data_IF_867860715923
#
_entry.id   IF_867860715923
#
_cell.length_a   1.000
_cell.length_b   1.000
_cell.length_c   1.000
_cell.angle_alpha   90.00
_cell.angle_beta   90.00
_cell.angle_gamma   90.00
#
_symmetry.space_group_name_H-M   'P 1'
#
loop_
_entity.id
_entity.type
_entity.pdbx_description
1 polymer ?
#
# COMPACT_ATOMS: atom_id res chain seq x y z
N UNK A 1 -7.14 30.09 -28.81
CA UNK A 1 -6.41 29.82 -27.48
C UNK A 1 -5.94 30.76 -27.01
N UNK A 2 -5.93 30.65 -25.27
CA UNK A 2 -5.84 30.88 -24.55
C UNK A 2 -4.13 30.26 -24.15
N UNK A 3 -3.16 30.99 -24.11
CA UNK A 3 -1.68 30.69 -23.60
C UNK A 3 -1.68 29.43 -22.56
N UNK A 4 -0.84 28.30 -22.80
CA UNK A 4 -0.49 27.33 -21.22
C UNK A 4 1.14 27.82 -20.88
N UNK A 5 1.65 27.16 -19.77
CA UNK A 5 2.60 27.38 -19.44
C UNK A 5 3.03 28.51 -19.17
N UNK A 6 2.73 29.75 -19.17
CA UNK A 6 3.10 30.87 -19.44
C UNK A 6 3.77 31.23 -17.65
N UNK A 7 3.75 30.74 -16.98
CA UNK A 7 4.82 30.49 -15.54
C UNK A 7 6.58 30.54 -16.14
N UNK A 8 7.12 31.42 -15.43
CA UNK A 8 8.49 31.31 -15.88
C UNK A 8 9.22 30.24 -15.78
N UNK A 9 9.04 29.43 -14.99
CA UNK A 9 9.37 28.21 -14.45
C UNK A 9 9.51 26.85 -15.81
N UNK A 10 8.46 27.39 -16.90
CA UNK A 10 8.61 26.31 -18.06
C UNK A 10 8.97 27.20 -19.29
N UNK A 11 9.97 28.49 -18.99
CA UNK A 11 10.73 28.90 -19.91
C UNK A 11 11.92 29.09 -19.28
N UNK A 12 12.73 28.95 -18.71
CA UNK A 12 14.00 29.07 -18.36
C UNK A 12 15.07 28.42 -18.09
N UNK A 13 14.41 26.83 -18.65
CA UNK A 13 15.54 25.70 -18.47
C UNK A 13 15.31 24.89 -19.90
N UNK A 14 15.90 25.37 -20.85
CA UNK A 14 15.59 25.04 -22.03
C UNK A 14 16.99 23.96 -22.33
N UNK A 15 17.90 24.21 -21.74
CA UNK A 15 18.92 23.47 -21.88
C UNK A 15 19.03 22.47 -21.45
N UNK A 16 19.94 21.76 -21.62
CA UNK A 16 20.27 20.53 -20.59
C UNK A 16 21.15 20.99 -19.39
N UNK A 17 22.20 21.70 -19.38
CA UNK A 17 23.14 22.36 -19.17
C UNK A 17 22.02 23.18 -17.51
N UNK A 18 21.08 23.83 -17.98
CA UNK A 18 20.50 24.76 -16.89
C UNK A 18 19.00 23.88 -16.44
N UNK A 19 18.87 23.00 -16.97
CA UNK A 19 18.07 22.12 -16.22
C UNK A 19 18.44 21.33 -15.11
N UNK A 20 19.86 20.05 -15.42
CA UNK A 20 20.73 19.82 -14.48
C UNK A 20 21.04 20.26 -13.43
N UNK A 21 21.40 21.99 -13.25
CA UNK A 21 21.78 23.07 -12.70
C UNK A 21 20.39 23.35 -11.61
N UNK A 22 18.76 23.70 -12.67
CA UNK A 22 17.90 23.60 -11.63
C UNK A 22 17.22 22.29 -10.77
N UNK A 23 17.59 20.93 -11.55
CA UNK A 23 17.31 19.85 -10.96
C UNK A 23 18.06 19.49 -9.41
N UNK A 24 19.78 19.86 -9.36
CA UNK A 24 20.14 20.06 -8.48
C UNK A 24 20.03 20.87 -7.68
N UNK A 25 19.95 22.57 -7.73
CA UNK A 25 19.66 22.80 -7.24
C UNK A 25 18.13 22.60 -6.02
N UNK A 26 16.99 21.99 -6.55
CA UNK A 26 15.94 21.43 -6.12
C UNK A 26 16.62 19.77 -5.42
N UNK A 27 17.11 19.47 -5.29
CA UNK A 27 17.38 18.17 -4.54
C UNK A 27 18.51 18.67 -3.53
N UNK A 28 19.26 19.66 -3.65
CA UNK A 28 20.18 20.27 -2.22
C UNK A 28 18.93 20.63 -1.26
N UNK A 29 18.10 21.30 -1.16
CA UNK A 29 16.52 21.26 -0.44
C UNK A 29 16.64 20.40 0.39
N UNK A 30 16.34 19.21 -0.39
CA UNK A 30 15.95 18.22 0.14
C UNK A 30 17.03 17.27 1.03
N UNK A 31 16.33 16.88 1.99
CA UNK A 31 17.29 15.81 3.11
C UNK A 31 16.60 14.32 2.88
N UNK A 32 17.69 13.85 2.05
CA UNK A 32 17.83 12.42 1.92
C UNK A 32 18.58 11.26 2.56
N UNK A 33 17.99 10.32 1.90
CA UNK A 33 18.83 8.71 2.83
C UNK A 33 20.68 8.99 2.34
N UNK A 34 20.53 9.44 1.19
CA UNK A 34 22.14 9.64 1.12
C UNK A 34 23.03 10.76 1.93
N UNK A 35 22.75 11.25 2.45
CA UNK A 35 22.76 12.42 3.69
C UNK A 35 22.83 11.42 5.54
N UNK A 36 22.12 11.35 5.66
CA UNK A 36 21.74 10.58 7.15
C UNK A 36 20.64 9.95 7.12
N UNK A 37 20.30 9.06 8.36
CA UNK A 37 19.66 8.48 8.70
C UNK A 37 17.95 9.82 8.70
N UNK A 38 16.98 9.17 8.39
CA UNK A 38 15.78 9.78 8.28
C UNK A 38 14.90 8.53 9.28
N UNK A 39 14.62 8.42 10.37
CA UNK A 39 14.07 7.42 11.13
C UNK A 39 12.60 7.97 11.55
N UNK A 40 11.69 8.03 10.19
CA UNK A 40 10.19 7.96 10.44
C UNK A 40 9.87 6.85 10.64
N UNK A 41 9.29 6.63 12.02
CA UNK A 41 8.21 5.51 12.25
C UNK A 41 7.07 5.05 11.32
N UNK A 42 7.19 3.91 11.25
CA UNK A 42 6.10 3.20 10.45
C UNK A 42 6.73 3.30 8.78
N UNK A 43 7.71 3.60 8.21
CA UNK A 43 7.93 4.27 6.77
C UNK A 43 8.79 3.02 7.19
N UNK A 44 9.56 2.44 7.26
CA UNK A 44 10.52 1.46 7.18
C UNK A 44 11.68 1.73 5.83
N UNK A 45 12.44 3.37 6.41
CA UNK A 45 13.26 3.81 5.76
C UNK A 45 14.63 3.34 5.33
N UNK A 46 14.91 2.30 4.86
CA UNK A 46 16.01 0.86 4.89
C UNK A 46 16.64 1.46 3.40
N UNK A 47 17.78 0.60 3.22
CA UNK A 47 18.58 0.78 1.87
C UNK A 47 17.30 0.60 0.84
N UNK A 48 17.87 1.65 -0.64
CA UNK A 48 17.56 1.12 -1.49
C UNK A 48 18.64 1.12 -2.86
N UNK A 49 19.22 -0.41 -2.36
CA UNK A 49 20.62 -0.35 -3.42
C UNK A 49 20.73 -0.89 -4.71
N UNK A 50 21.83 0.32 -5.14
CA UNK A 50 21.74 0.23 -6.85
C UNK A 50 21.72 -0.81 -7.53
N UNK A 51 21.77 -1.83 -6.89
CA UNK A 51 21.64 -3.29 -7.83
C UNK A 51 20.38 -3.68 -7.72
N UNK A 52 19.19 -3.30 -7.33
CA UNK A 52 17.76 -3.25 -7.40
C UNK A 52 17.05 -1.97 -7.78
N UNK A 53 17.29 -1.04 -8.12
CA UNK A 53 17.07 0.09 -8.30
C UNK A 53 17.72 -0.14 -10.56
N UNK A 54 18.58 -0.31 -10.84
CA UNK A 54 19.20 -0.09 -12.25
C UNK A 54 18.13 -1.22 -12.66
N UNK A 55 17.35 -2.67 -12.97
CA UNK A 55 16.61 -2.96 -13.59
C UNK A 55 15.50 -2.49 -13.66
N UNK A 56 14.88 -1.65 -13.51
CA UNK A 56 13.94 -0.69 -13.51
C UNK A 56 13.86 0.25 -14.60
N UNK A 57 14.81 0.51 -15.19
CA UNK A 57 15.58 1.71 -16.33
C UNK A 57 15.61 0.49 -17.38
N UNK A 58 15.89 -0.78 -17.40
CA UNK A 58 15.98 -1.18 -18.46
C UNK A 58 14.90 -1.17 -19.86
N UNK A 59 15.23 -1.60 -20.89
CA UNK A 59 13.98 -1.48 -22.06
C UNK A 59 13.35 -2.68 -21.89
N UNK A 60 13.37 -3.62 -21.31
CA UNK A 60 12.68 -5.12 -21.02
C UNK A 60 11.80 -5.15 -20.08
N UNK A 61 11.87 -3.74 -19.37
CA UNK A 61 10.91 -3.28 -18.47
C UNK A 61 10.35 -2.19 -18.70
N UNK A 62 10.97 -1.39 -18.65
CA UNK A 62 10.24 -0.15 -18.89
C UNK A 62 9.43 0.67 -20.18
N UNK A 63 9.78 -0.20 -21.69
CA UNK A 63 8.96 -0.16 -22.82
C UNK A 63 8.23 -0.91 -22.80
N UNK A 64 7.56 -1.74 -21.67
CA UNK A 64 6.54 -2.92 -22.07
C UNK A 64 5.24 -2.00 -22.00
N UNK A 65 4.40 -2.23 -23.19
CA UNK A 65 3.05 -1.73 -22.87
C UNK A 65 2.37 -3.02 -21.80
N UNK A 66 1.46 -2.37 -21.01
CA UNK A 66 0.74 -3.32 -19.64
C UNK A 66 -0.36 -3.81 -20.67
N UNK A 67 -0.71 -3.74 -21.58
CA UNK A 67 -1.66 -4.90 -22.58
C UNK A 67 -0.51 -5.33 -23.63
N UNK A 68 0.05 -5.62 -23.61
CA UNK A 68 0.90 -6.26 -24.90
C UNK A 68 0.70 -7.79 -24.52
N UNK A 69 0.73 -8.38 -25.67
CA UNK A 69 0.50 -9.63 -26.06
C UNK A 69 1.32 -10.62 -25.43
N UNK A 70 0.83 -11.85 -24.27
CA UNK A 70 1.38 -12.46 -23.16
C UNK A 70 2.65 -13.21 -24.23
N UNK A 71 2.49 -13.29 -25.18
CA UNK A 71 3.78 -14.10 -25.85
C UNK A 71 5.18 -12.77 -25.82
N UNK A 72 4.73 -11.71 -25.44
CA UNK A 72 5.54 -10.49 -25.24
C UNK A 72 6.32 -10.11 -23.90
N UNK A 73 5.22 -10.51 -23.28
CA UNK A 73 6.22 -10.74 -21.35
C UNK A 73 6.00 -11.68 -20.72
N UNK A 74 6.37 -12.52 -21.52
CA UNK A 74 7.46 -13.97 -20.47
C UNK A 74 8.25 -13.66 -19.80
N UNK A 75 9.16 -12.64 -19.66
CA UNK A 75 10.07 -12.50 -18.44
C UNK A 75 9.32 -12.05 -17.36
N UNK A 76 8.26 -11.07 -17.62
CA UNK A 76 7.47 -10.68 -16.67
C UNK A 76 6.50 -11.69 -16.01
N UNK A 77 5.97 -12.65 -16.76
CA UNK A 77 5.75 -13.37 -16.45
C UNK A 77 6.25 -14.22 -14.89
N UNK A 78 7.54 -14.64 -15.65
CA UNK A 78 8.72 -15.43 -14.63
C UNK A 78 9.14 -15.12 -13.62
N UNK A 79 8.95 -13.36 -13.88
CA UNK A 79 9.12 -12.70 -12.40
C UNK A 79 7.97 -12.68 -11.29
N UNK A 80 7.01 -12.57 -11.98
CA UNK A 80 5.61 -11.90 -10.90
C UNK A 80 5.50 -13.81 -10.56
N UNK A 81 5.78 -14.71 -10.81
CA UNK A 81 5.46 -15.81 -10.68
C UNK A 81 6.32 -16.38 -9.25
N UNK A 82 7.87 -15.96 -10.19
CA UNK A 82 8.86 -15.95 -8.45
C UNK A 82 8.72 -15.00 -7.13
N UNK A 83 7.92 -14.08 -7.59
CA UNK A 83 8.02 -13.05 -6.57
C UNK A 83 7.08 -13.91 -5.63
N UNK A 84 5.69 -13.90 -6.59
CA UNK A 84 4.58 -14.51 -6.19
C UNK A 84 5.13 -15.39 -4.60
N UNK A 85 5.65 -16.68 -5.33
CA UNK A 85 6.17 -17.36 -4.38
C UNK A 85 7.21 -17.41 -3.34
N UNK A 86 7.93 -16.65 -3.49
CA UNK A 86 9.08 -15.52 -2.68
C UNK A 86 8.39 -15.28 -0.99
N UNK A 87 6.88 -14.10 -1.91
CA UNK A 87 5.80 -13.68 -1.12
C UNK A 87 5.26 -14.41 0.16
N UNK A 88 4.41 -15.65 -0.83
CA UNK A 88 4.07 -16.61 -0.11
C UNK A 88 4.78 -17.44 1.29
N UNK A 89 5.88 -17.97 0.67
CA UNK A 89 7.00 -18.47 2.05
C UNK A 89 7.25 -17.80 2.93
N UNK A 90 7.66 -16.25 2.28
CA UNK A 90 7.65 -15.34 4.00
C UNK A 90 6.08 -14.97 4.50
N UNK A 91 5.27 -15.09 4.05
CA UNK A 91 3.81 -15.16 4.77
C UNK A 91 2.47 -16.35 5.44
N UNK A 92 3.45 -16.86 4.48
CA UNK A 92 2.13 -18.45 4.69
C UNK A 92 1.08 -18.02 4.43
N UNK A 93 0.67 -17.18 3.30
CA UNK A 93 -1.00 -17.53 2.77
C UNK A 93 -0.27 -18.32 1.54
N UNK A 94 -1.45 -18.57 0.77
CA UNK A 94 -1.61 -19.49 -0.43
C UNK A 94 -1.73 -19.31 -1.94
N UNK A 95 -2.04 -17.60 -2.07
CA UNK A 95 -1.83 -16.87 -2.87
C UNK A 95 -1.24 -15.30 -2.41
N UNK A 96 -0.53 -14.55 -3.62
CA UNK A 96 -0.75 -12.83 -3.41
C UNK A 96 -1.29 -12.74 -4.90
N UNK A 97 -1.74 -11.21 -4.79
CA UNK A 97 -1.91 -10.26 -6.00
C UNK A 97 -1.00 -9.49 -5.90
N UNK A 98 -0.58 -9.07 -7.25
CA UNK A 98 0.50 -7.42 -6.96
C UNK A 98 -0.45 -6.85 -8.02
N UNK A 99 -1.47 -7.22 -7.62
CA UNK A 99 -2.28 -5.72 -8.68
C UNK A 99 -2.59 -4.15 -7.81
N UNK A 100 -2.70 -4.71 -6.44
CA UNK A 100 -2.48 -3.36 -5.54
C UNK A 100 -1.42 -2.46 -5.70
N UNK A 101 -1.22 -1.38 -6.23
CA UNK A 101 -0.45 -0.45 -6.35
C UNK A 101 -0.27 0.31 -4.93
N UNK A 102 -0.69 -0.09 -4.16
CA UNK A 102 -0.15 1.12 -2.76
C UNK A 102 -0.66 -0.13 -1.73
N UNK A 103 -0.24 0.44 -0.30
CA UNK A 103 -0.50 -0.45 0.80
C UNK A 103 -2.43 0.26 1.01
N UNK A 104 -2.57 1.06 0.96
CA UNK A 104 -4.39 1.33 1.06
C UNK A 104 -5.37 0.27 0.28
N UNK A 105 -4.41 0.11 -1.29
CA UNK A 105 -5.28 -0.46 -2.24
C UNK A 105 -5.13 -1.64 -1.88
N UNK A 106 -4.20 -2.11 -1.08
CA UNK A 106 -4.03 -3.95 -0.33
C UNK A 106 -4.85 -4.05 0.57
N UNK A 107 -5.39 -2.70 1.45
CA UNK A 107 -6.09 -3.33 2.41
C UNK A 107 -7.57 -3.21 1.68
N UNK A 108 -7.98 -2.22 0.84
CA UNK A 108 -9.18 -2.08 0.07
C UNK A 108 -9.63 -3.20 -0.71
N UNK A 109 -8.67 -3.97 -1.56
CA UNK A 109 -8.58 -5.17 -2.38
C UNK A 109 -8.99 -6.47 -1.14
N UNK A 110 -8.26 -6.57 -0.44
CA UNK A 110 -8.14 -7.69 0.92
C UNK A 110 -10.00 -7.67 1.41
N UNK A 111 -10.28 -6.19 1.91
CA UNK A 111 -11.53 -6.19 1.96
C UNK A 111 -12.92 -6.63 1.14
N UNK A 112 -12.62 -6.24 -0.18
CA UNK A 112 -13.13 -6.47 -1.22
C UNK A 112 -13.35 -7.69 -1.13
N UNK A 113 -12.17 -8.77 -1.15
CA UNK A 113 -12.41 -10.40 -1.35
C UNK A 113 -12.45 -10.46 -0.15
N UNK A 114 -12.61 -10.22 1.14
CA UNK A 114 -13.86 -10.76 2.19
C UNK A 114 -14.73 -10.83 2.28
N UNK A 115 -15.63 -9.16 1.62
CA UNK A 115 -16.63 -9.31 1.28
C UNK A 115 -17.44 -10.59 0.27
N UNK A 116 -16.60 -10.50 -0.84
CA UNK A 116 -17.11 -11.80 -2.18
C UNK A 116 -17.32 -12.57 -1.51
N UNK A 117 -16.44 -13.24 -0.49
CA UNK A 117 -16.37 -14.66 0.49
C UNK A 117 -17.09 -14.34 1.20
N UNK A 118 -18.05 -13.73 2.04
CA UNK A 118 -19.11 -13.56 2.69
C UNK A 118 -20.33 -13.88 1.71
N UNK A 119 -20.58 -13.49 0.54
CA UNK A 119 -21.81 -12.89 -0.31
C UNK A 119 -21.86 -14.89 -0.88
N UNK A 120 -20.53 -15.67 -1.19
CA UNK A 120 -20.77 -16.49 -2.14
C UNK A 120 -21.08 -17.68 -1.07
N UNK A 121 -21.09 -17.45 0.45
CA UNK A 121 -21.57 -18.29 1.21
C UNK A 121 -23.11 -18.18 1.24
N UNK A 122 -23.72 -16.70 1.05
CA UNK A 122 -24.88 -16.45 1.57
C UNK A 122 -24.85 -15.63 2.41
N UNK A 123 -24.08 -14.68 3.18
CA UNK A 123 -24.07 -14.25 4.09
C UNK A 123 -24.05 -12.31 3.74
N UNK A 124 -24.60 -12.31 2.62
CA UNK A 124 -24.28 -10.68 2.24
C UNK A 124 -24.48 -9.54 3.67
N UNK A 125 -25.23 -9.97 5.04
CA UNK A 125 -25.22 -8.94 5.72
C UNK A 125 -24.03 -8.89 6.86
N UNK A 126 -23.18 -9.79 6.12
CA UNK A 126 -21.75 -9.02 7.49
C UNK A 126 -20.57 -8.14 6.77
N UNK A 127 -21.20 -7.48 7.49
CA UNK A 127 -20.69 -5.97 6.79
C UNK A 127 -19.94 -5.09 7.80
N UNK A 128 -19.97 -5.38 9.20
CA UNK A 128 -18.92 -4.91 10.26
C UNK A 128 -17.53 -5.26 10.58
N UNK A 129 -16.59 -3.97 10.55
CA UNK A 129 -15.03 -4.15 10.53
C UNK A 129 -15.07 -3.89 11.62
N UNK A 130 -14.10 -4.74 12.60
CA UNK A 130 -13.46 -4.32 13.76
C UNK A 130 -12.19 -3.72 13.44
N UNK A 131 -12.14 -2.35 13.74
CA UNK A 131 -10.75 -2.01 13.93
C UNK A 131 -10.50 -1.18 15.55
N UNK A 132 -8.88 -1.48 15.83
CA UNK A 132 -8.32 -1.35 16.60
C UNK A 132 -8.39 0.45 16.90
N UNK A 133 -8.38 0.93 17.96
CA UNK A 133 -8.15 2.94 17.82
C UNK A 133 -6.51 3.17 17.86
N UNK A 134 -5.88 2.06 17.91
CA UNK A 134 -4.44 2.49 17.12
C UNK A 134 -3.95 2.05 16.46
N UNK A 135 -5.33 1.50 15.21
CA UNK A 135 -4.57 1.38 13.36
C UNK A 135 -4.28 2.40 12.87
N UNK A 136 -3.82 2.21 11.91
CA UNK A 136 -3.20 3.35 11.08
C UNK A 136 -4.72 3.88 9.90
N UNK A 137 -4.55 5.06 10.21
CA UNK A 137 -6.00 6.20 9.53
C UNK A 137 -6.19 5.57 8.09
N UNK A 138 -5.75 4.92 7.30
CA UNK A 138 -6.01 4.05 6.07
C UNK A 138 -6.88 2.99 6.47
N UNK A 139 -6.82 2.42 7.36
CA UNK A 139 -7.98 0.88 7.91
C UNK A 139 -9.34 1.50 7.83
N UNK A 140 -9.78 2.79 8.97
CA UNK A 140 -11.43 2.97 8.66
C UNK A 140 -11.57 3.58 7.21
N UNK A 141 -10.71 4.19 6.75
CA UNK A 141 -10.89 4.84 5.35
C UNK A 141 -11.44 3.80 4.34
N UNK A 142 -10.58 2.86 4.12
CA UNK A 142 -10.70 1.69 3.15
C UNK A 142 -11.58 0.71 3.65
N UNK A 143 -12.36 0.89 4.85
CA UNK A 143 -13.19 0.07 5.39
C UNK A 143 -14.16 0.58 4.84
N UNK A 144 -14.82 2.04 4.66
CA UNK A 144 -15.80 2.49 4.59
C UNK A 144 -15.96 2.82 3.24
N UNK A 145 -14.33 2.96 2.26
CA UNK A 145 -14.60 2.53 0.90
C UNK A 145 -15.13 1.15 0.17
N UNK A 146 -15.09 0.03 0.99
CA UNK A 146 -15.77 -1.22 0.76
C UNK A 146 -17.07 -1.21 1.01
N UNK A 147 -17.28 -0.58 1.60
CA UNK A 147 -19.04 -0.63 2.29
C UNK A 147 -18.92 -1.17 3.26
N UNK A 148 -18.41 -1.15 4.29
CA UNK A 148 -18.33 -2.10 5.76
C UNK A 148 -18.28 -0.59 6.28
N UNK A 149 -19.33 -1.42 7.32
CA UNK A 149 -19.65 -0.41 8.92
C UNK A 149 -18.39 -0.58 9.86
N UNK A 150 -17.31 0.41 10.29
CA UNK A 150 -16.44 0.36 11.04
C UNK A 150 -17.21 0.71 12.63
N UNK A 151 -16.26 -0.18 13.34
CA UNK A 151 -16.70 -0.22 14.57
C UNK A 151 -15.68 -0.15 15.45
N UNK A 152 -15.00 0.25 16.24
CA UNK A 152 -13.73 0.73 16.84
C UNK A 152 -13.40 -0.39 17.80
N UNK A 153 -12.45 -0.88 18.37
CA UNK A 153 -11.94 -1.81 19.41
C UNK A 153 -10.66 -0.47 20.77
N UNK A 154 -11.16 -0.69 21.79
CA UNK A 154 -10.10 0.14 22.37
C UNK A 154 -8.81 -0.53 22.45
N UNK A 155 -7.93 -0.13 23.24
CA UNK A 155 -6.54 -0.46 23.45
C UNK A 155 -6.66 -0.18 25.00
N UNK A 156 -5.49 -0.64 26.01
CA UNK A 156 -5.22 -0.79 27.32
C UNK A 156 -4.76 0.19 27.56
N UNK A 157 -4.08 0.62 28.35
CA UNK A 157 -3.12 1.77 28.85
C UNK A 157 -1.56 1.57 28.68
N UNK A 158 -1.65 0.48 28.28
CA UNK A 158 -0.03 -0.42 27.88
C UNK A 158 0.02 -0.20 26.59
N UNK A 159 -1.11 0.28 25.09
CA UNK A 159 -1.03 0.74 24.17
C UNK A 159 -1.03 -0.76 23.18
N UNK A 160 -2.11 -1.94 24.20
CA UNK A 160 -2.20 -3.12 23.25
C UNK A 160 -4.02 -3.73 22.74
N UNK A 161 -4.42 -3.84 22.41
CA UNK A 161 -5.63 -4.28 21.82
C UNK A 161 -6.37 -4.53 22.94
N UNK A 162 -7.58 -4.21 23.54
CA UNK A 162 -7.86 -4.48 24.62
C UNK A 162 -9.03 -5.66 24.20
N UNK A 163 -8.55 -6.87 24.87
CA UNK A 163 -9.14 -8.53 24.36
C UNK A 163 -10.59 -8.23 24.92
N UNK A 164 -10.71 -7.52 25.90
CA UNK A 164 -12.39 -8.09 26.46
C UNK A 164 -13.47 -7.39 25.50
N UNK A 165 -13.33 -5.92 25.74
CA UNK A 165 -13.61 -5.13 24.55
C UNK A 165 -13.65 -5.34 23.20
N UNK A 166 -12.49 -6.38 22.32
CA UNK A 166 -12.65 -7.02 21.25
C UNK A 166 -13.86 -7.94 21.46
N UNK A 167 -13.40 -8.46 22.61
CA UNK A 167 -14.56 -9.89 22.43
C UNK A 167 -16.08 -9.59 22.52
N UNK A 168 -16.45 -8.25 23.40
CA UNK A 168 -17.80 -7.99 23.49
C UNK A 168 -18.31 -7.05 22.53
N UNK A 169 -17.74 -6.33 21.24
CA UNK A 169 -18.11 -6.00 20.61
C UNK A 169 -18.41 -7.28 19.20
N UNK A 170 -17.13 -7.99 19.02
CA UNK A 170 -17.49 -9.38 18.51
C UNK A 170 -18.62 -10.46 19.12
N UNK A 171 -19.09 -10.66 20.08
CA UNK A 171 -20.24 -10.91 20.46
C UNK A 171 -21.95 -10.80 20.27
N UNK A 172 -21.37 -8.87 20.07
CA UNK A 172 -22.51 -7.73 19.87
C UNK A 172 -22.97 -7.93 18.41
N UNK A 173 -21.76 -7.84 17.50
CA UNK A 173 -21.98 -8.13 16.11
C UNK A 173 -22.12 -9.31 15.62
N UNK A 174 -21.80 -10.11 16.01
CA UNK A 174 -21.56 -11.90 15.73
C UNK A 174 -22.33 -12.09 14.07
N UNK A 175 -23.38 -11.65 14.15
CA UNK A 175 -24.30 -11.37 13.18
C UNK A 175 -24.39 -11.19 11.64
N UNK A 176 -23.21 -9.69 12.15
CA UNK A 176 -23.28 -9.05 10.57
C UNK A 176 -21.64 -8.60 10.99
N UNK A 177 -20.38 -9.43 11.81
CA UNK A 177 -19.59 -9.52 11.58
C UNK A 177 -18.73 -9.92 10.12
N UNK A 178 -18.00 -8.92 9.80
CA UNK A 178 -17.60 -9.21 8.47
C UNK A 178 -15.71 -9.13 8.72
N UNK A 179 -15.04 -8.93 9.45
CA UNK A 179 -13.55 -8.62 9.29
C UNK A 179 -13.18 -8.10 10.79
N UNK A 180 -11.89 -8.63 11.04
CA UNK A 180 -10.99 -7.60 12.13
C UNK A 180 -9.37 -7.28 11.23
N UNK A 181 -9.72 -5.72 11.48
CA UNK A 181 -7.89 -4.96 11.15
C UNK A 181 -7.20 -4.81 12.09
N UNK A 182 -6.54 -5.87 11.99
CA UNK A 182 -5.28 -5.89 12.54
C UNK A 182 -4.12 -5.06 12.52
N UNK A 183 -2.92 -5.01 13.21
CA UNK A 183 -1.29 -4.89 12.22
C UNK A 183 -0.69 -5.30 13.36
N UNK A 184 0.14 -6.31 13.45
CA UNK A 184 1.21 -6.91 13.92
C UNK A 184 2.61 -6.65 13.67
N UNK A 185 3.43 -6.78 14.37
CA UNK A 185 3.33 -5.51 15.88
C UNK A 185 2.01 -4.37 15.26
N UNK A 186 2.38 -3.80 16.51
CA UNK A 186 1.21 -2.76 17.07
C UNK A 186 1.77 -1.47 16.36
N UNK A 187 1.21 -0.43 16.10
CA UNK A 187 1.23 0.74 15.68
C UNK A 187 2.43 1.73 16.87
N UNK A 188 2.57 0.79 18.01
CA UNK A 188 3.07 1.37 18.57
C UNK A 188 4.77 1.28 19.08
N UNK A 189 4.98 0.09 18.00
CA UNK A 189 6.09 -0.50 17.93
C UNK A 189 6.15 -1.84 18.91
#
# INVERSE_FOLDING_TARGET
QSAILEHPVFNRYHSETELMRYLRKLADKDLALDRTMIPLGSCTMKLNAASEMIPVTWAEFGNLHPFAPAEQSQGYQQLTDELEAMLCAATGYDAVSLQPNAGSQGEYAGLLAIRAYHQSRGDARRDICLIPSSAHGTNPATAHMAGMRVVVTACDARGNVDIDDLRAKAIEHRDQLAALMITYPSTHG
#
